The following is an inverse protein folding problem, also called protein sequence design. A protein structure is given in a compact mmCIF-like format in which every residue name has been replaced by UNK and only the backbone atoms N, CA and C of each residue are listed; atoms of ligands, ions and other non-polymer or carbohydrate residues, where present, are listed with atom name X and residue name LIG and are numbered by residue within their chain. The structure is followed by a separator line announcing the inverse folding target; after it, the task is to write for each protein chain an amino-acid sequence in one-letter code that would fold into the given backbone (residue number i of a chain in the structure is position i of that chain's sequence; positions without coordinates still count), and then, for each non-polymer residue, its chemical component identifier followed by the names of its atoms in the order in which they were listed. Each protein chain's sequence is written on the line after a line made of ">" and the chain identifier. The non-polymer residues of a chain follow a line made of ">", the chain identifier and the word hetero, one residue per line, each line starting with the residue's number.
data_IF_458630519392
#
_entry.id   IF_458630519392
#
_cell.length_a   1.000
_cell.length_b   1.000
_cell.length_c   1.000
_cell.angle_alpha   90.00
_cell.angle_beta   90.00
_cell.angle_gamma   90.00
#
_symmetry.space_group_name_H-M   'P 1'
#
loop_
_entity.id
_entity.type
_entity.pdbx_description
1 polymer ?
#
# COMPACT_ATOMS: atom_id res chain seq x y z
N UNK A 1 36.51 12.32 19.28
CA UNK A 1 36.28 12.84 18.89
C UNK A 1 34.73 13.29 18.82
N UNK A 2 33.98 14.58 18.39
CA UNK A 2 32.97 14.42 19.14
C UNK A 2 31.48 13.74 18.03
N UNK A 3 30.37 13.35 18.36
CA UNK A 3 29.34 12.67 17.67
C UNK A 3 28.62 13.91 16.83
N UNK A 4 28.82 13.43 15.04
CA UNK A 4 27.98 14.50 14.42
C UNK A 4 26.07 14.27 14.55
N UNK A 5 25.89 15.52 15.00
CA UNK A 5 24.42 16.29 14.69
C UNK A 5 23.75 15.77 13.73
N UNK A 6 22.71 15.15 13.83
CA UNK A 6 20.96 15.12 12.73
C UNK A 6 21.13 16.14 12.34
N UNK A 7 20.72 15.82 10.54
CA UNK A 7 20.02 16.49 9.89
C UNK A 7 18.66 15.95 9.19
N UNK A 8 17.63 15.51 9.84
CA UNK A 8 16.45 15.16 9.44
C UNK A 8 16.01 16.41 8.66
N UNK A 9 15.77 16.47 7.33
CA UNK A 9 15.15 16.87 6.49
C UNK A 9 13.35 17.48 7.15
N UNK A 10 13.14 17.95 8.29
CA UNK A 10 11.84 17.95 8.25
C UNK A 10 11.56 19.36 7.67
N UNK A 11 10.46 19.29 6.56
CA UNK A 11 10.19 20.49 5.87
C UNK A 11 9.21 21.25 7.10
N UNK A 12 9.79 22.12 8.00
CA UNK A 12 8.95 22.87 8.67
C UNK A 12 7.91 24.28 7.72
N UNK A 13 6.47 23.23 7.76
CA UNK A 13 5.52 24.72 7.05
C UNK A 13 4.54 24.79 8.19
N UNK A 14 4.98 25.33 9.58
CA UNK A 14 4.33 25.61 10.94
C UNK A 14 3.36 26.60 10.72
N UNK A 15 3.52 27.44 9.86
CA UNK A 15 2.73 28.76 10.05
C UNK A 15 1.82 29.31 8.79
N UNK A 16 1.97 28.94 7.68
CA UNK A 16 1.21 29.24 6.56
C UNK A 16 -0.24 28.73 6.25
N UNK A 17 -0.70 27.44 6.84
CA UNK A 17 -1.42 26.39 6.20
C UNK A 17 -2.90 27.13 7.44
N UNK A 18 -2.71 27.55 8.02
CA UNK A 18 -4.00 28.19 8.26
C UNK A 18 -4.68 29.01 8.17
N UNK A 19 -4.27 29.64 6.92
CA UNK A 19 -4.45 31.27 6.41
C UNK A 19 -5.23 29.99 4.87
N UNK A 20 -5.07 28.98 4.96
CA UNK A 20 -5.57 28.20 3.49
C UNK A 20 -6.94 27.55 3.40
N UNK A 21 -7.46 27.30 4.94
CA UNK A 21 -8.55 26.13 5.12
C UNK A 21 -8.28 24.92 4.89
N UNK A 22 -7.12 24.57 4.16
CA UNK A 22 -6.51 23.04 4.23
C UNK A 22 -6.03 22.18 5.14
N UNK A 23 -6.54 20.84 4.99
CA UNK A 23 -7.07 19.64 5.96
C UNK A 23 -5.47 19.03 5.76
N UNK A 24 -5.00 18.71 6.88
CA UNK A 24 -3.87 17.48 6.50
C UNK A 24 -4.08 16.50 7.30
N UNK A 25 -3.46 15.68 5.98
CA UNK A 25 -3.47 14.21 6.51
C UNK A 25 -1.15 13.78 6.28
N UNK A 26 -1.01 13.01 7.17
CA UNK A 26 0.41 12.63 7.37
C UNK A 26 0.24 11.30 7.11
N UNK A 27 1.70 10.76 6.38
CA UNK A 27 2.34 9.94 6.27
C UNK A 27 2.89 9.23 6.72
N UNK A 28 3.27 7.83 7.87
CA UNK A 28 4.63 8.01 8.77
C UNK A 28 5.98 6.63 8.03
N UNK A 29 5.20 6.31 7.16
CA UNK A 29 6.26 4.71 6.68
C UNK A 29 6.10 4.99 5.06
N UNK A 30 6.45 5.87 4.26
CA UNK A 30 7.15 5.97 2.56
C UNK A 30 8.55 5.80 2.39
N UNK A 31 8.46 4.44 1.65
CA UNK A 31 9.82 3.62 0.83
C UNK A 31 11.01 4.11 2.70
N UNK A 32 10.84 4.20 3.75
CA UNK A 32 12.48 4.86 4.76
C UNK A 32 11.65 3.74 5.36
N UNK A 33 12.51 2.73 5.70
CA UNK A 33 13.01 1.84 6.67
C UNK A 33 13.45 2.52 7.36
N UNK A 34 14.52 2.65 8.37
CA UNK A 34 15.74 3.88 8.41
C UNK A 34 16.96 2.24 8.87
N UNK A 35 17.69 3.21 7.91
CA UNK A 35 19.37 1.75 7.51
C UNK A 35 19.52 1.44 8.22
N UNK A 36 19.51 1.15 9.85
CA UNK A 36 19.57 0.37 11.13
C UNK A 36 18.75 -0.79 11.49
N UNK A 37 17.80 -0.94 10.17
CA UNK A 37 17.03 -2.26 9.72
C UNK A 37 18.02 -2.87 8.11
N UNK A 38 19.11 -2.73 7.69
CA UNK A 38 19.56 -3.13 6.89
C UNK A 38 20.90 -3.86 7.53
N UNK A 39 21.12 -4.93 8.14
CA UNK A 39 21.96 -6.12 7.75
C UNK A 39 23.15 -5.78 7.92
N UNK A 40 23.78 -5.49 9.60
CA UNK A 40 24.96 -6.41 9.89
C UNK A 40 24.76 -7.49 11.32
N UNK A 41 23.49 -7.38 11.54
CA UNK A 41 23.06 -8.77 12.37
C UNK A 41 21.92 -9.76 12.46
N UNK A 42 20.92 -9.57 11.08
CA UNK A 42 19.91 -9.97 11.27
C UNK A 42 20.05 -11.34 10.93
N UNK A 43 20.69 -12.50 10.67
CA UNK A 43 20.11 -14.43 11.41
C UNK A 43 19.98 -14.74 12.48
N UNK A 44 19.98 -13.67 14.11
CA UNK A 44 20.06 -13.41 15.61
C UNK A 44 18.67 -12.90 15.59
N UNK A 45 17.76 -11.70 14.76
CA UNK A 45 16.75 -10.98 15.22
C UNK A 45 15.68 -11.76 14.58
N UNK A 46 15.59 -13.44 14.36
CA UNK A 46 14.47 -13.54 13.71
C UNK A 46 13.12 -14.06 14.69
N UNK A 47 13.72 -14.00 16.04
CA UNK A 47 12.55 -14.98 16.92
C UNK A 47 11.80 -13.54 17.97
N UNK A 48 11.53 -12.43 17.77
CA UNK A 48 10.80 -11.46 18.38
C UNK A 48 10.78 -9.86 18.03
N UNK A 49 11.38 -9.62 17.35
CA UNK A 49 11.87 -8.09 17.50
C UNK A 49 11.80 -7.08 16.29
N UNK A 50 10.77 -7.47 15.35
CA UNK A 50 10.10 -6.36 14.89
C UNK A 50 9.30 -5.11 15.38
N UNK A 51 8.26 -5.84 16.09
CA UNK A 51 7.26 -5.31 17.51
C UNK A 51 8.31 -4.64 18.19
N UNK A 52 9.59 -5.12 18.38
CA UNK A 52 10.00 -4.53 19.39
C UNK A 52 10.65 -3.44 18.83
N UNK A 53 11.79 -3.47 17.78
CA UNK A 53 12.25 -2.37 17.04
C UNK A 53 11.29 -0.98 16.47
N UNK A 54 9.43 -1.55 16.24
CA UNK A 54 8.80 -0.28 16.12
C UNK A 54 8.66 0.00 17.45
N UNK A 55 8.50 -0.84 18.68
CA UNK A 55 8.15 -0.39 19.90
C UNK A 55 9.54 0.64 20.36
N UNK A 56 11.02 0.15 20.41
CA UNK A 56 11.62 1.03 21.09
C UNK A 56 12.28 1.87 19.94
N UNK A 57 11.65 2.62 18.97
CA UNK A 57 11.70 3.56 18.56
C UNK A 57 10.63 4.37 18.57
N UNK A 58 9.29 4.14 18.78
CA UNK A 58 8.22 5.07 19.18
C UNK A 58 8.33 5.21 20.84
N UNK A 59 8.93 6.45 20.57
CA UNK A 59 8.99 6.91 22.00
C UNK A 59 7.67 7.87 22.44
N UNK A 60 6.79 6.70 23.49
CA UNK A 60 5.69 7.66 23.03
C UNK A 60 5.30 8.89 23.67
N UNK A 61 6.47 9.62 24.47
CA UNK A 61 6.49 10.48 24.86
C UNK A 61 7.34 11.63 24.31
N UNK A 62 7.58 11.37 23.04
CA UNK A 62 8.02 12.65 22.35
C UNK A 62 6.84 12.87 21.17
N UNK A 63 5.65 12.07 20.70
CA UNK A 63 4.65 11.95 19.99
C UNK A 63 3.21 12.37 20.69
N UNK A 64 3.34 11.74 21.45
CA UNK A 64 2.03 11.95 22.77
C UNK A 64 1.71 13.26 23.75
N UNK A 65 2.93 14.19 23.37
CA UNK A 65 2.88 14.90 23.90
C UNK A 65 3.66 16.12 23.15
N UNK A 66 3.77 16.16 21.66
CA UNK A 66 4.35 16.84 21.43
C UNK A 66 3.46 17.26 19.80
N UNK A 67 3.04 18.91 19.83
CA UNK A 67 2.18 19.78 18.76
C UNK A 67 1.73 19.58 17.81
N UNK A 68 2.02 18.15 16.98
CA UNK A 68 1.93 17.41 16.05
C UNK A 68 0.12 16.51 16.56
N UNK A 69 0.36 16.01 17.30
CA UNK A 69 -1.04 14.92 16.99
C UNK A 69 -2.54 15.74 17.91
N UNK A 70 -1.84 17.05 18.06
CA UNK A 70 -3.09 17.70 18.42
C UNK A 70 -3.39 18.51 17.36
N UNK A 71 -2.84 18.50 15.87
CA UNK A 71 -3.28 18.79 14.87
C UNK A 71 -3.69 18.04 13.77
N UNK A 72 -2.93 16.87 13.72
CA UNK A 72 -3.21 15.94 12.82
C UNK A 72 -4.44 15.00 13.25
N UNK A 73 -5.34 14.80 12.55
CA UNK A 73 -6.49 13.97 12.72
C UNK A 73 -6.80 13.23 12.12
N UNK A 74 -5.27 12.92 10.98
CA UNK A 74 -5.88 11.60 9.76
C UNK A 74 -4.44 11.31 9.69
N UNK A 75 -4.44 9.92 10.16
CA UNK A 75 -2.85 9.11 9.92
C UNK A 75 -3.06 8.12 9.10
N UNK A 76 -1.96 7.78 8.29
CA UNK A 76 -1.35 6.62 7.65
C UNK A 76 -0.38 6.16 8.11
N UNK A 77 -0.63 4.72 8.48
CA UNK A 77 0.55 3.48 9.21
C UNK A 77 1.83 3.23 8.10
N UNK A 78 1.19 2.72 6.42
CA UNK A 78 1.99 2.07 5.65
C UNK A 78 1.41 2.40 4.43
N UNK A 79 2.20 3.06 3.57
CA UNK A 79 2.32 2.96 2.02
C UNK A 79 2.69 1.49 1.84
N UNK A 80 2.09 1.11 0.74
CA UNK A 80 1.78 0.28 -0.42
C UNK A 80 2.45 -1.29 -0.12
N UNK A 81 2.11 -1.49 1.00
CA UNK A 81 2.41 -2.78 1.64
C UNK A 81 2.65 -3.86 0.28
N UNK A 82 1.89 -3.72 -0.48
CA UNK A 82 1.79 -4.70 -1.45
C UNK A 82 3.11 -4.75 -2.54
N UNK A 83 3.40 -3.20 -2.80
CA UNK A 83 4.82 -2.88 -3.39
C UNK A 83 5.96 -3.07 -2.61
N UNK A 84 5.91 -2.74 -1.38
CA UNK A 84 6.86 -3.44 -0.59
C UNK A 84 7.23 -5.04 -0.48
N UNK A 85 6.17 -5.55 -0.57
CA UNK A 85 6.28 -7.00 -0.75
C UNK A 85 6.58 -7.85 -1.68
N UNK A 86 5.93 -7.20 -3.11
CA UNK A 86 6.19 -8.48 -4.22
C UNK A 86 7.63 -7.50 -4.58
N UNK A 87 7.37 -5.78 -5.31
CA UNK A 87 8.20 -5.52 -6.11
C UNK A 87 9.97 -5.98 -5.43
N UNK A 88 9.83 -5.24 -3.92
CA UNK A 88 11.01 -5.65 -3.07
C UNK A 88 11.81 -7.22 -2.25
N UNK A 89 10.63 -8.08 -2.25
CA UNK A 89 11.01 -9.79 -1.81
C UNK A 89 10.43 -10.51 -2.79
N UNK A 90 9.95 -9.98 -3.54
CA UNK A 90 9.84 -11.42 -5.00
C UNK A 90 9.92 -11.03 -5.92
N UNK A 91 9.72 -9.80 -6.73
CA UNK A 91 10.60 -9.19 -7.75
C UNK A 91 11.83 -8.60 -8.01
N UNK A 92 12.16 -8.58 -6.41
CA UNK A 92 13.92 -7.75 -6.49
C UNK A 92 14.20 -6.16 -7.72
N UNK A 93 13.14 -5.69 -7.68
CA UNK A 93 12.83 -4.46 -8.75
C UNK A 93 13.39 -3.24 -7.76
N UNK A 94 12.88 -3.34 -6.46
CA UNK A 94 12.69 -1.97 -5.68
C UNK A 94 13.55 -2.76 -4.39
N UNK A 95 13.97 -2.00 -3.38
CA UNK A 95 14.77 -2.07 -2.31
C UNK A 95 13.91 -2.67 -1.20
N UNK A 96 14.22 -3.42 -0.75
CA UNK A 96 16.09 -3.83 -0.93
C UNK A 96 16.37 -5.06 -1.57
N UNK A 97 15.57 -5.22 -3.03
CA UNK A 97 15.82 -6.11 -3.86
C UNK A 97 16.60 -7.77 -3.74
N UNK A 98 15.80 -8.09 -2.66
CA UNK A 98 15.53 -9.85 -2.28
C UNK A 98 14.77 -10.26 -3.27
N UNK A 99 14.86 -11.67 -3.72
CA UNK A 99 14.43 -12.26 -4.35
C UNK A 99 15.02 -13.58 -5.05
N UNK A 100 14.49 -14.47 -5.04
CA UNK A 100 15.21 -15.94 -5.76
C UNK A 100 16.44 -15.89 -6.43
N UNK A 101 17.14 -17.02 -5.96
CA UNK A 101 18.82 -16.70 -6.85
C UNK A 101 17.84 -16.99 -8.09
N UNK A 102 18.60 -16.58 -9.22
CA UNK A 102 18.03 -16.95 -10.77
C UNK A 102 16.41 -16.18 -10.72
N UNK A 103 15.91 -15.37 -10.08
CA UNK A 103 14.86 -15.06 -10.38
C UNK A 103 15.02 -13.58 -11.29
N UNK A 104 14.36 -13.17 -12.15
CA UNK A 104 14.19 -12.01 -13.21
C UNK A 104 15.01 -10.98 -12.65
N UNK A 105 14.97 -10.44 -11.13
CA UNK A 105 15.33 -9.49 -10.36
C UNK A 105 17.25 -9.67 -10.17
N UNK A 106 17.65 -10.49 -10.32
CA UNK A 106 18.76 -10.97 -10.35
C UNK A 106 19.81 -10.76 -9.03
N UNK A 107 18.74 -11.38 -7.82
CA UNK A 107 19.09 -10.94 -7.22
C UNK A 107 20.06 -12.05 -6.20
N UNK A 108 21.43 -11.53 -5.78
CA UNK A 108 21.84 -12.74 -5.26
C UNK A 108 21.69 -13.44 -3.63
N UNK A 109 20.21 -13.40 -3.20
CA UNK A 109 19.86 -13.43 -1.89
C UNK A 109 18.34 -13.18 -1.76
N UNK A 110 17.90 -13.87 -1.04
CA UNK A 110 16.30 -14.02 -0.96
C UNK A 110 15.80 -15.37 -1.02
N UNK A 111 14.09 -15.51 -0.71
CA UNK A 111 13.25 -16.21 -1.44
C UNK A 111 11.38 -16.12 -1.46
N UNK A 112 11.56 -15.31 -3.13
CA UNK A 112 10.42 -15.05 -3.42
C UNK A 112 9.05 -15.95 -3.18
N UNK A 113 9.47 -17.14 -2.49
CA UNK A 113 8.21 -17.84 -2.09
C UNK A 113 8.03 -17.97 -1.00
N UNK A 114 8.69 -17.35 0.05
CA UNK A 114 8.19 -17.32 1.44
C UNK A 114 8.38 -15.44 2.16
N UNK A 115 9.63 -15.06 1.49
CA UNK A 115 9.60 -13.55 2.38
C UNK A 115 8.67 -12.84 1.81
N UNK A 116 8.20 -12.69 0.79
CA UNK A 116 6.62 -11.74 0.69
C UNK A 116 5.59 -12.22 1.93
N UNK A 117 5.44 -13.08 1.81
CA UNK A 117 4.47 -13.53 3.43
C UNK A 117 4.69 -13.24 4.32
N UNK A 118 6.17 -12.98 4.59
CA UNK A 118 6.64 -13.08 5.84
C UNK A 118 6.73 -11.58 5.60
N UNK A 119 7.12 -10.71 5.00
CA UNK A 119 7.07 -9.23 5.43
C UNK A 119 5.42 -9.09 5.49
N UNK A 120 4.55 -9.61 4.65
CA UNK A 120 3.22 -8.63 4.78
C UNK A 120 2.64 -9.01 6.10
N UNK A 121 2.78 -10.34 6.43
CA UNK A 121 2.50 -10.59 8.18
C UNK A 121 3.33 -9.27 9.38
N UNK A 122 4.44 -9.34 8.98
CA UNK A 122 4.90 -8.17 10.17
C UNK A 122 4.17 -6.81 9.84
N UNK A 123 4.28 -6.41 8.38
CA UNK A 123 3.60 -5.13 7.94
C UNK A 123 1.93 -5.09 8.66
N UNK A 124 1.30 -6.16 8.65
CA UNK A 124 0.14 -5.91 9.35
C UNK A 124 -0.03 -6.02 10.64
N UNK A 125 1.08 -6.76 11.50
CA UNK A 125 1.31 -6.68 13.16
C UNK A 125 1.77 -5.72 13.47
N UNK A 126 2.76 -4.99 12.63
CA UNK A 126 3.08 -3.98 13.00
C UNK A 126 2.12 -2.67 12.87
N UNK A 127 1.07 -2.52 12.01
CA UNK A 127 0.19 -1.80 11.73
C UNK A 127 -0.49 -1.46 13.06
N UNK A 128 -1.36 -3.05 13.11
CA UNK A 128 -1.84 -3.43 14.45
C UNK A 128 -1.75 -2.62 15.64
N UNK A 129 -0.54 -3.07 15.40
CA UNK A 129 0.44 -2.80 17.19
C UNK A 129 0.39 -1.04 16.92
N UNK A 130 0.61 -0.65 16.04
CA UNK A 130 0.78 0.76 16.08
C UNK A 130 -0.96 1.71 15.77
N UNK A 131 -1.77 0.98 15.56
CA UNK A 131 -3.40 1.23 16.02
C UNK A 131 -3.29 1.25 17.60
N UNK A 132 -3.38 0.27 17.79
CA UNK A 132 -3.56 -0.16 19.38
C UNK A 132 -2.59 1.02 20.45
N UNK A 133 -1.56 1.07 20.00
CA UNK A 133 -0.50 2.12 20.57
C UNK A 133 -1.31 3.91 20.80
N UNK A 134 -1.64 4.13 19.85
CA UNK A 134 -1.80 5.59 19.93
C UNK A 134 -3.55 6.19 19.63
N UNK A 135 -4.55 4.66 20.37
CA UNK A 135 -6.20 4.48 20.50
C UNK A 135 -6.76 5.02 18.87
N UNK A 136 -8.01 4.87 19.04
CA UNK A 136 -8.68 4.88 17.70
C UNK A 136 -8.69 5.58 16.64
N UNK A 137 -7.20 6.30 16.39
CA UNK A 137 -7.49 7.56 15.42
C UNK A 137 -6.30 6.92 14.14
N UNK A 138 -6.19 5.92 13.84
CA UNK A 138 -5.66 5.63 13.12
C UNK A 138 -6.01 4.92 11.47
N UNK A 139 -4.93 4.99 10.69
CA UNK A 139 -5.25 4.37 8.82
C UNK A 139 -4.61 3.74 8.85
N UNK A 140 -4.97 2.16 8.37
CA UNK A 140 -4.72 1.30 7.51
C UNK A 140 -4.47 1.66 5.94
N UNK A 141 -3.02 2.32 5.09
CA UNK A 141 -3.02 2.17 3.96
C UNK A 141 -2.51 0.69 3.41
N UNK A 142 -2.47 0.30 2.52
CA UNK A 142 -2.86 0.65 1.09
C UNK A 142 -2.74 -0.62 0.02
N UNK A 143 -3.51 0.11 -1.38
CA UNK A 143 -3.84 -0.58 -2.36
C UNK A 143 -3.86 -0.17 -3.69
N UNK A 144 -2.95 -0.90 -4.78
CA UNK A 144 -2.80 -0.35 -6.08
C UNK A 144 -3.56 -1.34 -6.62
N UNK A 145 -4.35 -1.09 -7.27
CA UNK A 145 -4.85 -1.46 -8.79
C UNK A 145 -5.66 -2.99 -8.62
N UNK A 146 -7.13 -2.28 -9.29
CA UNK A 146 -8.18 -3.43 -9.20
C UNK A 146 -8.83 -3.48 -10.46
N UNK A 147 -9.20 -4.30 -11.50
CA UNK A 147 -9.83 -5.04 -12.58
C UNK A 147 -11.22 -4.83 -12.64
N UNK A 148 -11.76 -4.77 -13.86
CA UNK A 148 -13.05 -5.30 -14.23
C UNK A 148 -12.53 -6.05 -15.85
N UNK A 149 -13.56 -7.61 -15.41
CA UNK A 149 -14.24 -7.97 -16.01
C UNK A 149 -15.23 -8.43 -15.60
N UNK A 150 -16.64 -8.22 -16.81
CA UNK A 150 -17.78 -8.83 -16.53
C UNK A 150 -18.38 -10.03 -15.79
N UNK A 151 -17.69 -10.43 -14.86
CA UNK A 151 -17.61 -12.12 -14.80
C UNK A 151 -16.98 -12.78 -13.34
N UNK A 152 -15.64 -12.41 -13.00
CA UNK A 152 -15.18 -13.35 -12.18
C UNK A 152 -13.66 -12.40 -11.41
N UNK A 153 -14.27 -12.59 -9.61
CA UNK A 153 -13.25 -12.04 -9.20
C UNK A 153 -11.89 -12.80 -8.34
N UNK A 154 -11.41 -13.39 -9.90
CA UNK A 154 -10.31 -14.07 -9.20
C UNK A 154 -9.21 -13.77 -10.19
N UNK A 155 -8.96 -12.34 -9.95
CA UNK A 155 -7.74 -11.71 -10.74
C UNK A 155 -6.64 -12.18 -9.41
N UNK A 156 -4.90 -12.40 -9.91
CA UNK A 156 -4.25 -12.58 -8.87
C UNK A 156 -3.89 -10.90 -7.52
N UNK A 157 -4.70 -9.64 -8.69
CA UNK A 157 -4.17 -8.57 -7.74
C UNK A 157 -5.37 -8.58 -6.85
N UNK A 158 -6.61 -8.72 -6.81
CA UNK A 158 -7.45 -9.42 -6.13
C UNK A 158 -7.25 -10.01 -4.64
N UNK A 159 -6.49 -10.75 -4.90
CA UNK A 159 -6.01 -11.78 -4.04
C UNK A 159 -4.86 -10.92 -3.24
N UNK A 160 -3.95 -10.26 -3.92
CA UNK A 160 -3.44 -9.04 -3.39
C UNK A 160 -4.32 -7.74 -2.59
N UNK A 161 -5.15 -7.50 -3.16
CA UNK A 161 -6.20 -6.95 -2.08
C UNK A 161 -6.90 -7.27 -0.99
N UNK A 162 -6.80 -8.75 -0.71
CA UNK A 162 -7.12 -9.49 -0.16
C UNK A 162 -6.83 -9.81 0.95
N UNK A 163 -5.53 -10.11 0.89
CA UNK A 163 -3.64 -9.73 1.62
C UNK A 163 -3.95 -9.36 2.89
N UNK A 164 -4.51 -8.10 2.64
CA UNK A 164 -4.28 -7.03 3.45
C UNK A 164 -5.82 -6.75 4.45
N UNK A 165 -6.06 -6.31 3.39
CA UNK A 165 -8.09 -6.04 3.66
C UNK A 165 -8.83 -7.39 4.99
N UNK A 166 -8.47 -8.97 4.61
CA UNK A 166 -9.21 -9.88 5.15
C UNK A 166 -8.44 -10.11 6.49
N UNK A 167 -7.19 -9.96 6.61
CA UNK A 167 -7.14 -9.60 8.07
C UNK A 167 -7.83 -8.05 9.18
N UNK A 168 -7.37 -7.04 8.30
CA UNK A 168 -8.20 -6.08 9.05
C UNK A 168 -9.34 -6.33 9.46
N UNK A 169 -10.23 -7.02 8.49
CA UNK A 169 -11.75 -7.03 8.59
C UNK A 169 -12.29 -8.60 9.39
N UNK A 170 -11.57 -9.37 9.44
CA UNK A 170 -11.89 -10.79 9.99
C UNK A 170 -10.71 -11.67 10.97
N UNK A 171 -9.72 -10.79 10.61
CA UNK A 171 -8.10 -11.31 11.33
C UNK A 171 -7.60 -12.21 11.30
N UNK A 172 -7.59 -12.68 10.02
CA UNK A 172 -7.05 -13.80 9.10
C UNK A 172 -6.93 -13.89 7.88
N UNK A 173 -5.87 -14.12 7.07
CA UNK A 173 -5.60 -14.28 5.56
C UNK A 173 -6.97 -15.09 5.41
N UNK A 174 -6.87 -14.53 3.43
CA UNK A 174 -8.07 -15.56 2.58
C UNK A 174 -7.75 -16.97 2.34
N UNK A 175 -8.95 -17.40 2.52
CA UNK A 175 -8.66 -19.19 2.68
C UNK A 175 -7.92 -19.78 1.46
N UNK A 176 -8.54 -19.30 0.20
CA UNK A 176 -7.69 -19.16 -0.77
C UNK A 176 -6.43 -19.18 -0.46
N UNK A 177 -5.86 -18.26 0.20
CA UNK A 177 -4.51 -17.69 0.06
C UNK A 177 -3.09 -18.75 1.24
N UNK A 178 -4.39 -19.45 2.01
CA UNK A 178 -3.42 -20.09 3.34
C UNK A 178 -3.70 -21.61 2.31
N UNK A 179 -4.63 -21.99 1.56
CA UNK A 179 -4.37 -23.31 0.94
C UNK A 179 -3.69 -23.20 0.07
N UNK A 180 -3.20 -22.34 -0.57
CA UNK A 180 -1.84 -22.20 -2.25
C UNK A 180 -0.65 -21.88 -1.30
N UNK A 181 -0.68 -21.34 -0.04
CA UNK A 181 1.14 -21.07 0.63
C UNK A 181 1.07 -22.14 1.62
N UNK A 182 0.35 -22.72 2.02
CA UNK A 182 0.09 -23.44 3.02
C UNK A 182 1.34 -22.98 4.15
N UNK A 183 2.43 -24.11 4.46
CA UNK A 183 3.34 -23.53 5.57
C UNK A 183 3.94 -22.69 5.42
N UNK A 184 4.36 -21.84 4.13
CA UNK A 184 4.82 -20.84 3.98
C UNK A 184 4.23 -19.61 4.18
N UNK A 185 3.16 -19.36 4.17
CA UNK A 185 2.29 -18.59 5.08
C UNK A 185 1.80 -18.18 6.49
N UNK A 186 2.49 -17.21 7.16
CA UNK A 186 3.07 -17.32 9.24
C UNK A 186 0.92 -17.33 9.30
N UNK A 187 0.94 -17.94 10.65
CA UNK A 187 -0.07 -18.01 11.45
C UNK A 187 -0.28 -16.79 11.96
N UNK A 188 -1.46 -16.24 12.31
CA UNK A 188 -1.45 -15.41 13.27
C UNK A 188 -2.48 -15.87 14.95
N UNK A 189 -1.74 -15.89 16.23
CA UNK A 189 -1.81 -16.16 17.31
C UNK A 189 -3.32 -15.26 17.07
N UNK A 190 -4.17 -16.05 18.43
CA UNK A 190 -5.28 -15.42 19.06
C UNK A 190 -5.45 -13.99 19.05
N UNK A 191 -4.31 -14.05 19.89
CA UNK A 191 -4.32 -12.35 20.83
C UNK A 191 -3.44 -11.30 19.30
N UNK A 192 -2.90 -12.12 18.26
CA UNK A 192 -2.69 -11.23 17.17
C UNK A 192 -4.26 -10.65 16.55
N UNK A 193 -4.62 -12.19 16.29
CA UNK A 193 -5.88 -11.96 15.13
C UNK A 193 -6.75 -11.05 15.87
N UNK A 194 -7.13 -10.84 17.37
CA UNK A 194 -7.75 -10.04 18.38
C UNK A 194 -7.24 -8.28 18.00
N UNK A 195 -5.87 -8.66 17.81
CA UNK A 195 -5.12 -7.21 17.84
C UNK A 195 -5.26 -6.50 16.33
N UNK A 196 -5.41 -7.16 15.44
CA UNK A 196 -5.72 -7.07 13.98
C UNK A 196 -7.01 -6.66 13.64
N UNK A 197 -8.22 -7.21 13.65
CA UNK A 197 -9.40 -7.77 13.71
C UNK A 197 -10.08 -5.66 13.95
N UNK A 198 -10.34 -5.33 13.17
CA UNK A 198 -11.37 -3.58 13.15
C UNK A 198 -9.85 -2.57 13.37
N UNK A 199 -8.93 -2.98 12.95
CA UNK A 199 -7.65 -1.65 13.46
C UNK A 199 -7.55 -1.32 12.51
N UNK A 200 -8.61 -0.31 11.87
CA UNK A 200 -8.61 0.99 11.03
C UNK A 200 -10.06 1.39 11.15
N UNK A 201 -9.85 3.06 11.31
CA UNK A 201 -11.11 3.98 10.86
C UNK A 201 -11.52 4.13 9.24
N UNK A 202 -10.63 3.62 8.44
CA UNK A 202 -11.12 3.89 7.57
C UNK A 202 -9.69 3.25 6.15
N UNK A 203 -9.93 3.32 5.24
CA UNK A 203 -8.98 2.73 4.19
C UNK A 203 -9.04 4.06 2.98
N UNK A 204 -7.35 4.24 3.09
CA UNK A 204 -6.82 4.75 1.58
C UNK A 204 -6.05 3.57 0.73
N UNK A 205 -6.88 4.14 -0.51
CA UNK A 205 -6.62 3.66 -1.98
C UNK A 205 -6.16 4.41 -2.85
N UNK A 206 -4.73 3.61 -3.50
CA UNK A 206 -4.14 4.13 -4.52
C UNK A 206 -4.90 3.72 -5.99
N UNK A 207 -5.44 4.72 -6.55
CA UNK A 207 -5.69 3.67 -7.86
C UNK A 207 -5.06 4.14 -9.37
N UNK A 208 -4.70 3.47 -9.87
CA UNK A 208 -3.30 4.21 -11.06
C UNK A 208 -4.24 3.27 -12.64
N UNK A 209 -4.12 2.47 -12.41
CA UNK A 209 -4.14 1.33 -13.81
C UNK A 209 -5.19 -0.26 -13.69
N UNK A 210 -5.45 -0.75 -14.57
CA UNK A 210 -5.67 -1.95 -15.37
C UNK A 210 -5.15 -2.54 -15.72
N UNK A 211 -4.43 -3.85 -15.87
CA UNK A 211 -4.44 -5.36 -16.36
C UNK A 211 -5.39 -6.36 -16.64
N UNK A 212 -5.76 -7.27 -17.39
CA UNK A 212 -6.20 -8.50 -17.87
C UNK A 212 -5.91 -9.47 -16.74
N UNK A 213 -6.87 -9.97 -16.24
CA UNK A 213 -6.85 -11.39 -15.40
C UNK A 213 -6.48 -12.27 -16.05
N UNK A 214 -5.46 -13.33 -15.72
CA UNK A 214 -5.62 -14.45 -16.20
C UNK A 214 -5.85 -16.03 -15.77
N UNK A 215 -6.20 -16.61 -16.21
CA UNK A 215 -5.92 -18.22 -16.00
C UNK A 215 -4.49 -18.68 -15.73
N UNK A 216 -4.11 -19.03 -14.61
CA UNK A 216 -2.45 -19.78 -14.32
C UNK A 216 -2.26 -20.20 -15.53
N UNK A 217 -3.40 -21.23 -16.06
CA UNK A 217 -2.45 -22.58 -16.32
C UNK A 217 -1.88 -22.31 -18.29
N UNK A 218 -2.11 -20.70 -18.51
CA UNK A 218 -1.61 -20.40 -19.58
C UNK A 218 -0.63 -19.68 -19.57
N UNK A 219 0.86 -20.68 -19.63
CA UNK A 219 2.50 -19.57 -19.47
C UNK A 219 2.82 -19.32 -20.43
N UNK A 220 2.23 -19.08 -21.49
CA UNK A 220 3.16 -18.56 -22.78
C UNK A 220 2.93 -16.95 -22.59
N UNK A 221 3.95 -16.01 -21.82
CA UNK A 221 4.47 -14.69 -22.56
C UNK A 221 3.60 -13.72 -23.01
N UNK A 222 2.62 -13.94 -22.67
CA UNK A 222 1.78 -12.18 -22.90
C UNK A 222 1.30 -11.43 -22.60
N UNK A 223 1.03 -10.17 -23.01
CA UNK A 223 1.03 -9.25 -21.92
C UNK A 223 0.33 -8.97 -21.40
N UNK A 224 -0.14 -8.90 -20.22
CA UNK A 224 -1.18 -8.44 -19.45
C UNK A 224 -2.07 -7.44 -19.68
N UNK A 225 -1.93 -6.50 -20.02
CA UNK A 225 -2.27 -5.15 -20.59
C UNK A 225 -2.91 -5.58 -21.93
N UNK A 226 -3.12 -6.79 -22.35
CA UNK A 226 -3.83 -7.29 -23.53
C UNK A 226 -4.78 -8.11 -23.37
N UNK A 227 -6.05 -8.48 -23.97
CA UNK A 227 -6.53 -9.84 -24.42
C UNK A 227 -6.97 -9.90 -25.55
N UNK A 228 -6.43 -10.96 -26.29
CA UNK A 228 -6.79 -11.30 -27.64
C UNK A 228 -6.34 -9.67 -28.58
N UNK A 229 -4.99 -9.22 -28.43
CA UNK A 229 -4.57 -8.25 -29.19
C UNK A 229 -5.35 -6.19 -28.86
N UNK A 230 -6.40 -7.07 -27.81
CA UNK A 230 -6.92 -6.23 -27.92
C UNK A 230 -6.36 -5.27 -26.27
N UNK A 231 -6.31 -3.77 -25.84
CA UNK A 231 -5.53 -3.37 -24.68
C UNK A 231 -7.00 -2.68 -23.88
N UNK A 232 -7.10 -2.83 -22.67
CA UNK A 232 -7.40 -2.57 -21.54
C UNK A 232 -7.85 -1.19 -21.68
N UNK A 233 -7.41 -0.33 -22.28
CA UNK A 233 -7.28 1.46 -22.03
C UNK A 233 -5.78 2.00 -22.75
N UNK A 234 -5.75 3.02 -23.26
CA UNK A 234 -4.99 3.97 -23.38
C UNK A 234 -3.60 3.65 -22.27
N UNK A 235 -2.12 3.68 -22.89
CA UNK A 235 -1.38 3.32 -22.39
C UNK A 235 -0.85 5.63 -21.38
N UNK A 236 -0.45 5.06 -20.27
CA UNK A 236 0.34 6.73 -20.14
C UNK A 236 1.27 6.90 -20.14
N UNK A 237 1.88 7.72 -19.56
CA UNK A 237 3.47 8.13 -19.33
C UNK A 237 4.45 6.77 -19.01
N UNK A 238 4.07 6.22 -17.88
CA UNK A 238 4.49 5.23 -16.98
C UNK A 238 4.38 4.12 -18.23
N UNK A 239 5.36 2.90 -18.63
CA UNK A 239 4.77 1.74 -19.36
C UNK A 239 3.60 0.69 -18.42
N UNK A 240 3.68 0.77 -17.27
CA UNK A 240 3.10 -0.14 -15.97
C UNK A 240 1.83 0.20 -16.74
N UNK A 241 1.02 2.04 -16.73
CA UNK A 241 0.37 2.48 -16.84
C UNK A 241 -0.85 2.10 -17.65
N UNK A 242 -1.93 1.78 -17.61
CA UNK A 242 -3.01 2.01 -18.57
C UNK A 242 -4.30 2.73 -18.28
N UNK A 243 -4.37 3.46 -18.60
CA UNK A 243 -6.01 4.52 -18.36
C UNK A 243 -7.02 3.82 -18.21
N UNK A 244 -7.32 3.28 -17.09
CA UNK A 244 -9.24 2.42 -17.16
C UNK A 244 -9.73 3.15 -16.08
N UNK A 245 -10.51 4.26 -16.06
CA UNK A 245 -11.30 5.16 -15.42
C UNK A 245 -12.26 3.93 -14.69
N UNK A 246 -13.26 2.99 -14.93
CA UNK A 246 -13.89 2.20 -14.63
C UNK A 246 -13.86 1.55 -13.62
N UNK A 247 -12.49 1.39 -14.04
CA UNK A 247 -11.73 0.44 -12.59
C UNK A 247 -12.05 0.95 -11.16
N UNK A 248 -11.77 2.37 -11.27
CA UNK A 248 -11.81 2.68 -9.36
C UNK A 248 -13.62 2.61 -9.09
N UNK A 249 -14.55 2.74 -9.82
CA UNK A 249 -15.90 2.54 -9.26
C UNK A 249 -15.94 1.08 -8.85
N UNK A 250 -15.24 0.38 -9.97
CA UNK A 250 -15.53 -1.79 -9.51
C UNK A 250 -15.02 -1.89 -8.36
N UNK A 251 -13.47 -1.05 -8.22
CA UNK A 251 -12.86 -1.37 -6.83
C UNK A 251 -13.63 -0.79 -5.43
N UNK A 252 -14.43 0.13 -5.92
CA UNK A 252 -14.98 0.75 -4.48
C UNK A 252 -16.19 0.19 -4.48
N UNK A 253 -17.08 -0.58 -5.45
CA UNK A 253 -17.96 -1.73 -5.55
C UNK A 253 -17.98 -2.78 -4.87
N UNK A 254 -16.76 -3.24 -5.01
CA UNK A 254 -15.89 -4.35 -4.20
C UNK A 254 -15.59 -4.37 -3.10
N UNK A 255 -15.38 -3.35 -2.57
CA UNK A 255 -15.18 -2.93 -1.14
C UNK A 255 -15.92 -3.01 -0.41
N UNK A 256 -16.55 -2.26 -1.20
CA UNK A 256 -18.45 -2.27 -0.43
C UNK A 256 -18.91 -3.75 0.29
N UNK A 257 -19.52 -4.13 -1.25
CA UNK A 257 -19.90 -5.62 -0.73
C UNK A 257 -19.03 -6.39 -0.16
N UNK A 258 -17.76 -6.65 -0.02
CA UNK A 258 -17.06 -7.19 0.66
C UNK A 258 -16.70 -7.02 2.22
N UNK A 259 -16.47 -5.78 2.43
CA UNK A 259 -15.95 -5.09 3.46
C UNK A 259 -16.86 -4.31 4.30
N UNK A 260 -17.90 -4.43 3.82
CA UNK A 260 -18.87 -3.73 5.07
C UNK A 260 -19.39 -2.32 4.52
N UNK A 261 -18.70 -1.47 2.86
CA UNK A 261 -19.02 -0.35 2.89
C UNK A 261 -17.74 0.81 4.25
N UNK A 262 -16.50 0.21 3.80
CA UNK A 262 -15.55 1.27 4.80
C UNK A 262 -15.66 2.57 4.39
N UNK A 263 -15.40 3.37 5.19
CA UNK A 263 -15.04 4.72 4.39
C UNK A 263 -13.88 4.62 3.85
N UNK A 264 -13.95 5.69 2.81
CA UNK A 264 -12.73 5.12 1.74
C UNK A 264 -11.67 6.78 1.40
N UNK A 265 -10.83 7.22 1.48
CA UNK A 265 -9.93 8.43 0.48
C UNK A 265 -9.13 7.69 -0.53
N UNK A 266 -9.87 7.39 -1.86
CA UNK A 266 -8.72 7.88 -2.69
C UNK A 266 -7.17 8.87 -2.74
N UNK A 267 -6.23 8.23 -2.06
CA UNK A 267 -5.03 8.84 -1.81
C UNK A 267 -3.76 8.61 -2.60
N UNK A 268 -4.43 8.31 -3.57
CA UNK A 268 -2.88 8.45 -4.67
C UNK A 268 -3.94 8.05 -6.15
N UNK A 269 -3.60 9.24 -7.07
CA UNK A 269 -4.18 8.44 -8.57
C UNK A 269 -3.81 9.85 -9.39
N UNK A 270 -3.00 8.90 -10.26
CA UNK A 270 -2.34 9.68 -11.87
C UNK A 270 -2.08 9.68 -13.14
N UNK A 271 -2.22 10.31 -13.80
CA UNK A 271 -1.72 10.48 -14.46
C UNK A 271 -1.89 12.48 -15.17
N UNK A 272 -0.81 13.05 -15.77
CA UNK A 272 -0.34 14.91 -15.44
C UNK A 272 -1.77 15.08 -16.48
N UNK A 273 -2.63 14.44 -16.93
CA UNK A 273 -3.58 14.74 -18.29
C UNK A 273 -5.34 15.02 -17.01
N UNK A 274 -5.57 16.20 -17.52
CA UNK A 274 -6.71 16.58 -17.07
C UNK A 274 -8.05 15.50 -17.53
N UNK A 275 -8.06 15.39 -18.62
CA UNK A 275 -8.97 14.27 -18.80
C UNK A 275 -9.03 13.07 -17.93
N UNK A 276 -7.85 12.26 -17.28
CA UNK A 276 -7.52 11.14 -16.56
C UNK A 276 -8.58 11.84 -15.35
N UNK A 277 -8.30 12.50 -14.75
CA UNK A 277 -8.55 13.06 -13.78
C UNK A 277 -10.13 13.22 -13.64
N UNK A 278 -10.62 14.11 -14.21
CA UNK A 278 -11.78 14.47 -14.78
C UNK A 278 -12.62 12.62 -14.93
N UNK A 279 -12.50 11.94 -16.13
CA UNK A 279 -12.93 10.42 -16.08
C UNK A 279 -12.83 9.58 -14.59
N UNK A 280 -11.65 9.84 -13.90
CA UNK A 280 -11.94 9.11 -12.33
C UNK A 280 -12.38 9.47 -11.29
N UNK A 281 -12.47 11.14 -11.59
CA UNK A 281 -13.53 11.50 -10.62
C UNK A 281 -15.08 11.75 -11.13
N UNK A 282 -15.67 11.71 -12.22
CA UNK A 282 -16.96 10.95 -12.68
C UNK A 282 -17.14 9.81 -11.72
N UNK A 283 -16.31 8.91 -11.77
CA UNK A 283 -16.46 7.40 -11.43
C UNK A 283 -16.46 7.34 -10.03
N UNK A 284 -16.00 7.92 -9.03
CA UNK A 284 -16.18 8.04 -7.74
C UNK A 284 -16.96 8.55 -7.70
N UNK A 285 -17.62 9.62 -8.31
CA UNK A 285 -19.40 10.58 -8.01
C UNK A 285 -20.04 9.94 -8.53
N UNK A 286 -19.74 8.76 -9.10
CA UNK A 286 -21.05 7.83 -9.71
C UNK A 286 -20.60 6.79 -8.42
N UNK A 287 -19.89 6.28 -7.94
CA UNK A 287 -19.99 5.78 -6.42
C UNK A 287 -20.32 5.67 -5.10
N UNK A 288 -20.04 6.96 -5.74
CA UNK A 288 -20.86 7.81 -4.10
C UNK A 288 -22.42 8.04 -4.17
N UNK A 289 -22.99 8.23 -5.86
CA UNK A 289 -24.11 8.14 -5.87
C UNK A 289 -24.92 6.74 -5.64
N UNK A 290 -24.37 5.41 -5.97
CA UNK A 290 -24.65 4.07 -5.31
C UNK A 290 -23.83 3.90 -3.57
N UNK A 291 -23.72 5.13 -2.64
CA UNK A 291 -23.74 4.93 -1.29
C UNK A 291 -22.54 4.23 -0.84
N UNK A 292 -21.51 4.35 -2.14
CA UNK A 292 -20.16 3.87 -1.50
C UNK A 292 -19.50 5.00 -0.61
N UNK A 293 -19.35 5.04 0.66
CA UNK A 293 -18.40 5.93 1.32
C UNK A 293 -17.15 6.60 1.28
N UNK A 294 -16.91 7.20 -0.18
CA UNK A 294 -15.99 8.22 -0.40
C UNK A 294 -16.00 8.98 0.04
N UNK A 295 -15.14 10.30 0.76
CA UNK A 295 -14.73 11.18 1.16
C UNK A 295 -13.76 12.02 0.94
N UNK A 296 -12.94 11.57 0.18
CA UNK A 296 -11.71 12.71 -0.80
C UNK A 296 -11.23 12.21 -1.68
N UNK A 297 -10.11 12.87 -2.47
CA UNK A 297 -9.37 12.29 -3.34
C UNK A 297 -8.42 12.82 -3.63
N UNK A 298 -7.46 12.23 -3.81
CA UNK A 298 -5.77 13.08 -3.60
C UNK A 298 -5.06 12.62 -4.81
N UNK A 299 -5.07 13.65 -5.25
CA UNK A 299 -4.61 13.96 -6.82
C UNK A 299 -2.60 13.44 -6.48
N UNK A 300 -2.26 12.47 -7.15
CA UNK A 300 -0.76 12.02 -6.92
C UNK A 300 -0.05 12.85 -8.49
N UNK A 301 0.88 13.79 -8.32
CA UNK A 301 1.44 14.58 -6.98
C UNK A 301 1.49 15.75 -7.42
N UNK A 302 1.32 16.38 -5.78
CA UNK A 302 1.74 17.86 -5.94
C UNK A 302 2.58 19.01 -7.12
N UNK A 303 4.04 17.69 -6.73
CA UNK A 303 4.88 18.14 -7.35
C UNK A 303 5.36 17.20 -8.29
N UNK A 304 6.18 17.73 -9.38
CA UNK A 304 7.54 16.82 -9.78
C UNK A 304 8.26 16.23 -8.53
N UNK A 305 8.60 15.16 -8.89
CA UNK A 305 9.01 14.38 -7.91
C UNK A 305 10.09 12.92 -7.99
N UNK A 306 10.84 12.90 -7.47
CA UNK A 306 12.09 10.83 -7.51
C UNK A 306 11.04 10.22 -7.76
N UNK A 307 10.82 9.25 -8.95
CA UNK A 307 10.06 8.37 -9.03
C UNK A 307 10.29 7.04 -9.06
N UNK A 308 10.97 6.77 -7.58
CA UNK A 308 11.91 5.39 -7.33
C UNK A 308 12.77 4.80 -8.40
N UNK A 309 13.02 3.62 -8.84
CA UNK A 309 13.81 3.22 -9.71
C UNK A 309 13.59 3.91 -11.36
N UNK A 310 12.78 4.81 -11.85
CA UNK A 310 12.83 5.96 -12.83
C UNK A 310 12.82 7.30 -12.56
N UNK A 311 13.61 7.57 -11.27
CA UNK A 311 14.26 8.63 -10.95
C UNK A 311 13.65 9.98 -11.31
N UNK A 312 14.26 10.76 -12.14
CA UNK A 312 12.76 11.59 -12.71
C UNK A 312 13.04 11.88 -14.10
N UNK A 313 13.11 10.76 -14.61
CA UNK A 313 12.89 10.60 -16.23
C UNK A 313 11.25 10.21 -16.28
N UNK A 314 10.46 10.60 -15.35
CA UNK A 314 8.91 10.94 -15.18
C UNK A 314 8.55 11.56 -14.56
N UNK A 315 7.77 12.29 -15.06
CA UNK A 315 6.71 13.55 -14.08
C UNK A 315 5.46 13.10 -13.74
N UNK A 316 5.01 13.53 -12.64
CA UNK A 316 3.57 13.43 -12.18
C UNK A 316 2.81 14.41 -11.44
N UNK A 317 3.56 15.33 -11.08
CA UNK A 317 3.00 16.89 -10.41
C UNK A 317 2.22 17.58 -11.50
N UNK A 318 0.66 18.27 -10.93
CA UNK A 318 -0.24 18.60 -11.71
C UNK A 318 0.03 20.25 -12.14
#
# INVERSE_FOLDING_TARGET
>A
MKPFVEKLFCVHTGQENRLSGLRIGTERYRASVPLGIELGTFPKLYKTNMEASYRHKLRPHQFASGSLAIRVKHWITMNEPWTFTILGYAEGSFPPRRCSVGAAGECSVGDSGREPYTVAHHIILAHAALVRLYGQNFQVRQYCNMFYEKKIFKSRMITEFNRFMDPLTRGDYPNSMREHAGHRLPKFTEKQTKMIKGSYDFIGLNYYTAIYARNLLNTNGLNRKYREGVPIGPQAASKWLSVYPRGIYYLLLYTKMKYNNPVIYITENDDARIDYYMKHLINVRRANRKGMDVRGFFAWSMFDNFEWTDGYTVRFGI
#
